data_IF_220646211578
#
_entry.id   IF_220646211578
#
_cell.length_a   1.000
_cell.length_b   1.000
_cell.length_c   1.000
_cell.angle_alpha   90.00
_cell.angle_beta   90.00
_cell.angle_gamma   90.00
#
_symmetry.space_group_name_H-M   'P 1'
#
loop_
_entity.id
_entity.type
_entity.pdbx_description
1 polymer ?
#
# COMPACT_ATOMS: atom_id res chain seq x y z
N UNK A 1 -3.64 -8.77 -12.97
CA UNK A 1 -2.50 -7.59 -12.58
C UNK A 1 -1.06 -7.85 -13.44
N UNK A 2 -0.59 -6.71 -13.53
CA UNK A 2 0.57 -6.12 -14.23
C UNK A 2 1.75 -5.49 -13.65
N UNK A 3 2.89 -6.25 -13.16
CA UNK A 3 4.03 -5.22 -13.11
C UNK A 3 4.06 -3.72 -13.77
N UNK A 4 4.20 -2.81 -12.66
CA UNK A 4 4.58 -1.34 -13.11
C UNK A 4 5.58 -1.14 -12.92
N UNK A 5 6.43 -1.76 -12.89
CA UNK A 5 8.12 -1.10 -11.85
C UNK A 5 9.06 -2.36 -11.87
N UNK A 6 10.16 -1.65 -11.44
CA UNK A 6 11.16 -2.73 -11.00
C UNK A 6 11.18 -3.54 -10.17
N UNK A 7 12.03 -4.80 -9.30
CA UNK A 7 11.96 -5.30 -8.40
C UNK A 7 11.99 -4.42 -7.00
N UNK A 8 11.26 -4.76 -6.46
CA UNK A 8 11.10 -3.99 -4.84
C UNK A 8 12.76 -4.29 -4.00
N UNK A 9 12.89 -3.75 -3.07
CA UNK A 9 13.65 -4.19 -1.98
C UNK A 9 13.22 -3.66 -0.97
N UNK A 10 13.77 -4.18 0.16
CA UNK A 10 13.60 -4.15 1.41
C UNK A 10 14.51 -2.45 2.47
N UNK A 11 14.15 -1.45 1.27
CA UNK A 11 14.55 -0.36 2.13
C UNK A 11 13.26 0.99 1.68
N UNK A 12 13.14 2.07 2.41
CA UNK A 12 11.97 2.85 2.39
C UNK A 12 11.98 3.99 0.94
N UNK A 13 13.10 3.97 0.70
CA UNK A 13 13.58 4.95 -0.57
C UNK A 13 12.88 3.89 -2.20
N UNK A 14 12.74 2.44 -2.13
CA UNK A 14 12.65 1.43 -2.91
C UNK A 14 10.85 1.43 -2.51
N UNK A 15 10.22 1.40 -1.32
CA UNK A 15 9.38 1.62 -1.29
C UNK A 15 8.05 2.87 -1.39
N UNK A 16 9.34 3.86 -1.24
CA UNK A 16 8.90 5.42 -2.21
C UNK A 16 8.57 5.11 -3.83
N UNK A 17 9.50 4.98 -4.10
CA UNK A 17 9.82 4.64 -5.68
C UNK A 17 8.77 3.91 -6.33
N UNK A 18 7.97 2.73 -5.90
CA UNK A 18 6.98 2.11 -6.07
C UNK A 18 5.54 3.04 -5.95
N UNK A 19 5.40 3.09 -4.85
CA UNK A 19 4.41 4.31 -4.80
C UNK A 19 4.02 5.51 -5.93
N UNK A 20 5.32 5.69 -6.16
CA UNK A 20 5.37 7.11 -6.80
C UNK A 20 5.03 6.30 -8.21
N UNK A 21 5.89 5.47 -8.88
CA UNK A 21 5.24 4.97 -9.97
C UNK A 21 4.00 4.76 -9.90
N UNK A 22 3.01 3.92 -9.11
CA UNK A 22 1.78 4.07 -9.03
C UNK A 22 0.80 5.16 -9.05
N UNK A 23 1.50 6.14 -8.18
CA UNK A 23 0.23 7.05 -8.12
C UNK A 23 -0.36 7.59 -9.02
N UNK A 24 0.16 7.79 -10.05
CA UNK A 24 -0.80 7.91 -11.00
C UNK A 24 -1.12 7.10 -12.53
N UNK A 25 -1.49 5.56 -11.96
CA UNK A 25 -2.12 4.67 -12.59
C UNK A 25 -3.34 4.30 -12.56
N UNK A 26 -3.98 4.81 -11.46
CA UNK A 26 -5.04 4.74 -10.83
C UNK A 26 -6.40 4.61 -11.90
N UNK A 27 -6.60 5.05 -13.09
CA UNK A 27 -7.76 5.02 -14.12
C UNK A 27 -6.98 3.49 -14.84
N UNK A 28 -6.08 2.93 -14.81
CA UNK A 28 -5.59 1.71 -15.61
C UNK A 28 -6.00 0.33 -14.46
N UNK A 29 -6.23 0.75 -13.10
CA UNK A 29 -6.36 -0.40 -12.16
C UNK A 29 -8.02 -0.17 -12.09
N UNK A 30 -8.56 -1.75 -11.60
CA UNK A 30 -10.12 -2.32 -11.49
C UNK A 30 -10.36 -3.37 -11.38
N UNK A 31 -11.54 -4.10 -10.87
CA UNK A 31 -11.67 -5.20 -10.84
C UNK A 31 -11.30 -5.99 -11.48
N UNK A 32 -10.67 -7.43 -11.79
CA UNK A 32 -10.14 -8.05 -12.45
C UNK A 32 -8.99 -7.54 -13.33
N UNK A 33 -7.92 -5.98 -13.17
CA UNK A 33 -7.22 -5.72 -13.56
C UNK A 33 -6.23 -4.68 -12.74
N UNK A 34 -5.27 -5.11 -12.01
CA UNK A 34 -4.58 -4.78 -10.76
C UNK A 34 -3.24 -4.08 -11.11
N UNK A 35 -2.74 -2.69 -10.96
CA UNK A 35 -1.85 -2.07 -10.89
C UNK A 35 -0.56 -3.32 -9.92
N UNK A 36 0.47 -3.63 -10.07
CA UNK A 36 1.09 -4.59 -9.72
C UNK A 36 2.99 -3.57 -9.22
N UNK A 37 2.94 -3.11 -7.79
CA UNK A 37 4.13 -2.34 -7.63
C UNK A 37 5.06 -3.50 -6.92
N UNK A 38 4.89 -4.56 -6.56
CA UNK A 38 5.27 -5.79 -6.31
C UNK A 38 4.90 -6.78 -4.68
N UNK A 39 5.58 -7.21 -4.60
CA UNK A 39 5.44 -7.58 -3.44
C UNK A 39 5.95 -7.21 -1.92
N UNK A 40 5.69 -7.51 -1.08
CA UNK A 40 5.70 -6.92 0.80
C UNK A 40 6.94 -6.79 0.91
N UNK A 41 7.35 -5.92 1.20
CA UNK A 41 8.87 -6.15 1.71
C UNK A 41 8.17 -6.05 3.43
N UNK A 42 7.59 -6.15 4.30
CA UNK A 42 6.99 -6.30 5.61
C UNK A 42 8.11 -7.10 6.35
N UNK A 43 8.58 -6.50 7.57
CA UNK A 43 9.58 -7.42 8.27
C UNK A 43 11.03 -8.07 7.81
N UNK A 44 10.98 -7.23 6.94
CA UNK A 44 12.54 -8.04 5.74
C UNK A 44 13.14 -6.90 6.04
N UNK A 45 13.44 -5.96 6.97
CA UNK A 45 14.73 -4.61 7.29
C UNK A 45 14.08 -3.10 7.54
N UNK A 46 12.95 -3.10 6.70
CA UNK A 46 12.32 -1.90 7.31
C UNK A 46 12.17 -1.45 8.70
N UNK A 47 11.97 -0.51 9.27
CA UNK A 47 11.32 -0.20 10.71
C UNK A 47 10.08 -0.63 10.94
N UNK A 48 9.58 -0.88 12.16
CA UNK A 48 8.65 -1.84 12.46
C UNK A 48 6.95 -0.38 11.83
N UNK A 49 7.36 1.35 11.77
CA UNK A 49 6.85 2.28 11.15
C UNK A 49 6.76 2.18 9.68
N UNK A 50 7.78 1.94 8.97
CA UNK A 50 7.90 1.86 7.80
C UNK A 50 6.91 0.74 7.03
N UNK A 51 7.19 -0.36 7.99
CA UNK A 51 6.37 -1.75 7.92
C UNK A 51 4.81 -1.79 7.41
N UNK A 52 4.58 -0.70 8.85
CA UNK A 52 2.75 -0.44 8.45
C UNK A 52 2.80 0.49 7.67
N UNK A 53 3.61 1.46 7.57
CA UNK A 53 2.99 2.85 5.97
C UNK A 53 3.08 1.66 4.58
N UNK A 54 4.16 0.82 4.52
CA UNK A 54 4.46 0.07 3.42
C UNK A 54 3.39 -0.74 3.25
N UNK A 55 2.65 -1.47 4.00
CA UNK A 55 1.33 -2.10 4.17
C UNK A 55 0.13 -1.33 4.12
N UNK A 56 -0.32 -0.26 4.56
CA UNK A 56 -1.36 0.78 4.86
C UNK A 56 -1.05 1.17 3.17
N UNK A 57 -0.31 1.51 2.39
CA UNK A 57 -0.11 2.33 0.99
C UNK A 57 -0.48 1.30 -0.33
N UNK A 58 0.33 -0.30 0.41
CA UNK A 58 -0.69 -1.17 -0.79
C UNK A 58 -1.91 -1.81 -0.64
N UNK A 59 -2.19 -1.64 0.78
CA UNK A 59 -4.03 -1.53 0.64
C UNK A 59 -4.72 -0.56 0.26
N UNK A 60 -4.55 1.00 0.05
CA UNK A 60 -4.56 2.09 -0.02
C UNK A 60 -4.63 1.97 -1.95
N UNK A 61 -3.64 1.53 -2.80
CA UNK A 61 -2.82 0.91 -4.24
C UNK A 61 -4.05 0.18 -4.76
N UNK A 62 -4.59 -0.78 -3.55
CA UNK A 62 -5.78 -1.42 -4.07
C UNK A 62 -4.22 -2.84 -5.14
N UNK A 63 -3.22 -2.74 -4.67
CA UNK A 63 -2.23 -4.14 -4.81
C UNK A 63 -2.48 -4.98 -4.47
N UNK A 64 -2.09 -5.94 -5.17
CA UNK A 64 -1.91 -7.18 -4.96
C UNK A 64 -0.90 -7.33 -3.07
N UNK A 65 -1.72 -8.25 -2.56
CA UNK A 65 -1.25 -7.89 -0.90
C UNK A 65 -0.69 -9.50 -0.52
N UNK A 66 1.46 -9.60 -1.84
CA UNK A 66 1.84 -11.01 -1.84
C UNK A 66 2.79 -10.66 -0.93
N UNK A 67 2.80 -11.13 0.18
CA UNK A 67 4.16 -11.42 1.73
C UNK A 67 5.25 -12.11 0.84
N UNK A 68 6.42 -11.28 0.99
CA UNK A 68 7.66 -11.41 0.59
C UNK A 68 8.69 -11.81 1.85
N UNK A 69 7.93 -11.96 2.77
CA UNK A 69 8.56 -12.30 4.30
C UNK A 69 8.68 -14.21 4.52
N UNK A 70 9.70 -14.39 5.10
CA UNK A 70 9.21 -16.09 5.81
C UNK A 70 8.24 -16.35 6.45
N UNK A 71 6.98 -16.71 6.34
CA UNK A 71 5.70 -16.48 7.35
C UNK A 71 5.76 -17.53 8.21
N UNK A 72 6.55 -18.74 8.18
CA UNK A 72 6.97 -19.61 9.43
C UNK A 72 7.74 -18.87 10.09
N UNK A 73 8.43 -17.93 10.50
CA UNK A 73 9.39 -17.26 10.90
C UNK A 73 8.91 -15.94 11.34
N UNK A 74 7.76 -15.23 11.35
CA UNK A 74 7.63 -13.63 11.71
C UNK A 74 7.85 -13.45 12.78
N UNK A 75 8.03 -12.40 13.01
CA UNK A 75 7.72 -11.37 14.69
C UNK A 75 6.29 -11.26 14.88
N UNK A 76 5.96 -11.18 15.88
CA UNK A 76 4.66 -10.93 16.54
C UNK A 76 4.67 -9.26 15.73
N UNK A 77 5.09 -8.58 15.69
CA UNK A 77 5.06 -7.24 15.05
C UNK A 77 4.77 -7.49 13.27
N UNK A 78 5.18 -7.94 12.95
CA UNK A 78 5.34 -8.35 11.38
C UNK A 78 3.59 -9.47 10.73
N UNK A 79 3.55 -10.00 12.04
CA UNK A 79 2.03 -10.59 11.83
C UNK A 79 0.87 -9.86 12.13
N UNK A 80 1.00 -8.91 12.96
CA UNK A 80 -0.13 -7.92 13.44
C UNK A 80 -0.27 -6.98 12.69
N UNK A 81 0.94 -6.57 11.23
CA UNK A 81 0.75 -6.04 10.54
C UNK A 81 -0.07 -6.43 9.27
N UNK A 82 0.63 -7.83 9.21
CA UNK A 82 -0.05 -8.39 7.67
C UNK A 82 -1.10 -8.90 7.86
N UNK A 83 -1.41 -9.11 9.10
CA UNK A 83 -2.84 -9.45 9.07
C UNK A 83 -4.28 -9.12 9.72
N UNK A 84 -3.74 -7.45 9.86
CA UNK A 84 -4.64 -6.37 10.16
C UNK A 84 -6.08 -6.42 9.47
N UNK A 85 -7.15 -7.25 10.02
CA UNK A 85 -8.12 -7.23 9.30
C UNK A 85 -8.29 -5.79 8.83
N UNK A 86 -8.35 -4.58 9.20
CA UNK A 86 -9.28 -3.59 9.25
C UNK A 86 -8.79 -3.02 7.47
N UNK A 87 -6.77 -3.10 7.85
CA UNK A 87 -6.38 -2.57 6.20
C UNK A 87 -6.80 -3.67 5.10
N UNK A 88 -6.37 -4.78 5.73
CA UNK A 88 -6.83 -5.97 4.60
C UNK A 88 -8.53 -5.36 4.12
N UNK A 89 -9.72 -4.97 4.99
CA UNK A 89 -10.93 -4.63 4.57
C UNK A 89 -10.76 -3.61 3.48
N UNK A 90 -9.76 -2.63 3.73
CA UNK A 90 -9.73 -1.73 2.48
C UNK A 90 -9.30 -1.91 1.64
N UNK A 91 -8.26 -3.05 1.39
CA UNK A 91 -7.84 -3.45 0.12
C UNK A 91 -8.39 -4.28 -0.67
N UNK A 92 -9.61 -5.35 -0.13
CA UNK A 92 -10.50 -5.76 -0.65
C UNK A 92 -11.86 -5.57 -0.73
N UNK A 93 -11.79 -4.10 -0.12
CA UNK A 93 -13.16 -3.49 -0.91
C UNK A 93 -13.68 -4.11 -2.25
N UNK A 94 -14.77 -4.24 -2.86
CA UNK A 94 -15.13 -4.46 -4.11
C UNK A 94 -15.41 -3.58 -5.20
N UNK A 95 -15.59 -2.37 -4.76
CA UNK A 95 -15.10 -1.46 -5.65
C UNK A 95 -13.90 -0.92 -6.45
N UNK A 96 -12.92 -1.50 -5.90
CA UNK A 96 -12.29 -2.07 -6.16
C UNK A 96 -10.64 -0.88 -7.14
N UNK A 97 -10.98 0.16 -6.29
CA UNK A 97 -10.74 1.74 -6.85
C UNK A 97 -9.64 1.63 -5.97
N UNK A 98 -8.07 2.26 -6.61
CA UNK A 98 -7.11 2.62 -6.25
C UNK A 98 -6.91 4.30 -5.63
N UNK A 99 -6.79 4.50 -4.89
CA UNK A 99 -6.73 5.87 -4.09
C UNK A 99 -5.80 6.47 -4.96
N UNK A 100 -5.93 7.88 -4.62
CA UNK A 100 -5.49 9.33 -5.23
C UNK A 100 -4.70 10.13 -4.27
N UNK A 101 -3.75 10.86 -4.59
CA UNK A 101 -3.18 12.39 -3.95
C UNK A 101 -4.18 13.00 -3.61
N UNK A 102 -4.80 13.73 -2.27
CA UNK A 102 -5.70 14.78 -2.73
C UNK A 102 -5.02 15.62 -2.01
N UNK A 103 -4.29 15.77 -1.49
CA UNK A 103 -3.61 17.03 -1.12
C UNK A 103 -2.24 16.97 -0.92
N UNK A 104 -1.47 17.77 -0.60
CA UNK A 104 0.15 17.78 0.07
C UNK A 104 0.38 19.13 0.94
N UNK A 105 -0.06 18.66 1.66
CA UNK A 105 0.07 19.55 3.18
C UNK A 105 1.77 20.31 3.11
N UNK A 106 2.71 19.31 2.61
CA UNK A 106 4.04 20.06 3.27
C UNK A 106 4.93 18.81 2.24
N UNK A 107 6.27 19.33 2.13
CA UNK A 107 7.41 18.92 1.52
C UNK A 107 7.14 17.05 1.41
N UNK A 108 7.03 16.67 2.63
CA UNK A 108 6.65 14.95 2.56
C UNK A 108 5.58 14.52 3.27
N UNK A 109 4.41 15.30 3.45
CA UNK A 109 3.25 14.72 3.43
C UNK A 109 2.43 14.88 2.67
N UNK A 110 1.56 13.84 2.15
CA UNK A 110 0.55 13.21 1.12
C UNK A 110 -0.49 13.03 1.84
N UNK A 111 -2.24 13.38 1.50
CA UNK A 111 -3.07 12.83 2.32
C UNK A 111 -3.72 11.85 0.75
N UNK A 112 -3.97 11.23 0.78
CA UNK A 112 -4.67 9.77 -0.17
C UNK A 112 -6.12 9.67 -0.17
N UNK A 113 -6.86 9.20 -0.66
CA UNK A 113 -8.19 9.30 -0.53
C UNK A 113 -8.44 7.97 -1.80
N UNK A 114 -9.09 6.91 -0.74
CA UNK A 114 -9.43 5.94 -2.05
C UNK A 114 -11.51 5.73 -1.24
N UNK A 115 -11.95 5.86 -2.39
CA UNK A 115 -13.85 5.40 -2.32
C UNK A 115 -13.51 3.83 -2.37
N UNK A 116 -14.49 3.74 -1.66
CA UNK A 116 -15.13 2.37 -0.94
C UNK A 116 -16.66 2.20 -1.42
N UNK A 117 -16.87 1.09 -1.00
CA UNK A 117 -18.37 0.85 -2.04
C UNK A 117 -19.53 0.74 -0.99
N UNK A 118 -19.33 1.82 0.50
CA UNK A 118 -20.07 1.97 1.10
C UNK A 118 -20.45 3.20 0.85
N UNK A 119 -22.22 3.56 1.09
CA UNK A 119 -22.65 4.74 0.42
C UNK A 119 -21.85 6.21 1.41
N UNK A 120 -20.71 7.30 0.77
CA UNK A 120 -20.20 8.08 0.74
C UNK A 120 -18.87 7.43 1.47
N UNK A 121 -18.28 6.35 1.45
CA UNK A 121 -17.46 5.82 2.53
C UNK A 121 -16.12 6.13 1.96
N UNK A 122 -14.96 6.48 2.58
CA UNK A 122 -13.74 6.53 2.11
C UNK A 122 -12.94 5.75 3.17
N UNK A 123 -11.75 5.26 2.49
CA UNK A 123 -10.33 4.92 3.25
C UNK A 123 -9.49 6.77 3.30
N UNK A 124 -8.78 7.10 3.97
CA UNK A 124 -8.03 8.19 4.09
C UNK A 124 -6.52 7.82 4.72
N UNK A 125 -5.70 8.31 4.28
CA UNK A 125 -4.44 7.82 4.60
C UNK A 125 -3.29 9.32 4.48
N UNK A 126 -2.98 9.46 6.07
CA UNK A 126 -2.11 10.60 6.19
C UNK A 126 -0.80 10.20 6.37
N UNK A 127 -0.34 10.30 4.67
CA UNK A 127 0.95 9.74 4.41
C UNK A 127 2.21 10.69 4.83
N UNK A 128 3.13 10.16 5.80
CA UNK A 128 4.69 10.74 5.76
C UNK A 128 5.64 10.07 5.11
N UNK A 129 6.38 10.56 4.04
CA UNK A 129 7.60 10.06 3.64
C UNK A 129 8.65 10.42 3.84
N UNK A 130 9.10 11.07 5.10
CA UNK A 130 10.29 11.38 5.43
C UNK A 130 10.68 9.86 6.44
N UNK A 131 12.18 9.83 6.15
CA UNK A 131 12.64 8.99 6.89
C UNK A 131 12.38 9.29 8.81
#
# INVERSE_FOLDING_TARGET
MWRIGFDINPSWSSVLSCIDLDKNLASYAGPGHWNDPDMLEVGKGLSADEDRAHFGMWAMLAAPLIAGNDIRSMSATTKAILTNVDVIAVDQDPLGKQATVVATPGTNLEIWSRELSGTNTRAVALFNRSE
#
